data_IF_365173754117
#
_entry.id   IF_365173754117
#
_cell.length_a   1.000
_cell.length_b   1.000
_cell.length_c   1.000
_cell.angle_alpha   90.00
_cell.angle_beta   90.00
_cell.angle_gamma   90.00
#
_symmetry.space_group_name_H-M   'P 1'
#
loop_
_entity.id
_entity.type
_entity.pdbx_description
1 polymer ?
#
# COMPACT_ATOMS: atom_id res chain seq x y z
N UNK A 1 -16.02 -27.08 26.43
CA UNK A 1 -14.92 -26.93 26.36
C UNK A 1 -14.95 -26.44 24.51
N UNK A 2 -15.53 -26.78 23.93
CA UNK A 2 -15.56 -26.27 22.20
C UNK A 2 -15.88 -25.00 21.96
N UNK A 3 -16.98 -24.96 22.68
CA UNK A 3 -17.67 -23.21 22.61
C UNK A 3 -16.29 -21.85 23.21
N UNK A 4 -15.51 -22.52 24.09
CA UNK A 4 -14.24 -22.01 24.57
C UNK A 4 -13.08 -21.69 23.41
N UNK A 5 -12.78 -22.66 22.68
CA UNK A 5 -12.51 -22.79 21.68
C UNK A 5 -12.30 -22.10 20.71
N UNK A 6 -13.54 -22.06 20.29
CA UNK A 6 -13.79 -21.92 18.89
C UNK A 6 -13.99 -19.72 19.02
N UNK A 7 -14.53 -19.48 19.94
CA UNK A 7 -14.23 -18.15 20.43
C UNK A 7 -12.86 -17.49 20.70
N UNK A 8 -12.02 -18.17 21.43
CA UNK A 8 -10.96 -18.27 21.23
C UNK A 8 -9.89 -17.72 20.25
N UNK A 9 -10.23 -18.88 19.22
CA UNK A 9 -10.09 -18.93 17.96
C UNK A 9 -10.65 -17.52 16.84
N UNK A 10 -11.65 -17.61 17.18
CA UNK A 10 -12.44 -16.46 16.48
C UNK A 10 -12.18 -14.61 16.88
N UNK A 11 -11.29 -14.86 18.38
CA UNK A 11 -11.00 -13.40 18.60
C UNK A 11 -9.40 -13.36 17.78
N UNK A 12 -8.73 -14.27 17.90
CA UNK A 12 -7.26 -14.29 17.15
C UNK A 12 -7.21 -14.10 15.84
N UNK A 13 -8.33 -14.72 15.15
CA UNK A 13 -8.31 -14.87 13.85
C UNK A 13 -9.05 -13.72 13.46
N UNK A 14 -9.94 -12.79 14.70
CA UNK A 14 -10.55 -11.35 13.88
C UNK A 14 -9.05 -10.71 12.89
N UNK A 15 -8.14 -10.05 13.62
CA UNK A 15 -7.41 -8.95 13.21
C UNK A 15 -6.86 -9.73 11.65
N UNK A 16 -6.78 -11.14 12.05
CA UNK A 16 -6.41 -11.75 10.47
C UNK A 16 -7.05 -11.39 9.36
N UNK A 17 -8.53 -12.19 9.72
CA UNK A 17 -9.81 -11.75 8.76
C UNK A 17 -9.64 -10.45 8.21
N UNK A 18 -9.21 -9.53 8.67
CA UNK A 18 -9.61 -8.28 8.37
C UNK A 18 -8.60 -7.55 7.62
N UNK A 19 -7.43 -8.00 7.90
CA UNK A 19 -6.16 -7.49 7.45
C UNK A 19 -6.22 -8.18 5.80
N UNK A 20 -6.78 -9.49 6.22
CA UNK A 20 -7.02 -10.70 4.53
C UNK A 20 -7.84 -9.89 3.82
N UNK A 21 -8.97 -9.91 4.19
CA UNK A 21 -10.12 -9.54 3.30
C UNK A 21 -9.89 -7.42 2.56
N UNK A 22 -9.50 -7.10 3.84
CA UNK A 22 -8.47 -5.57 2.97
C UNK A 22 -7.60 -5.71 2.29
N UNK A 23 -6.81 -6.77 2.27
CA UNK A 23 -5.62 -7.26 1.52
C UNK A 23 -5.88 -7.57 -0.05
N UNK A 24 -7.62 -8.13 0.11
CA UNK A 24 -7.66 -8.64 -1.20
C UNK A 24 -8.51 -7.81 -2.18
N UNK A 25 -9.25 -6.68 -1.14
CA UNK A 25 -9.90 -5.65 -1.46
C UNK A 25 -9.22 -4.11 -2.19
N UNK A 26 -7.97 -4.36 -1.47
CA UNK A 26 -6.49 -3.65 -1.75
C UNK A 26 -5.65 -3.30 -2.58
N UNK A 27 -5.41 -4.68 -2.34
CA UNK A 27 -4.02 -5.28 -2.94
C UNK A 27 -3.68 -6.27 -3.95
N UNK A 28 -4.54 -6.93 -4.02
CA UNK A 28 -4.99 -7.89 -5.36
C UNK A 28 -5.96 -7.35 -5.88
N UNK A 29 -6.86 -6.67 -5.65
CA UNK A 29 -7.66 -5.77 -6.66
C UNK A 29 -7.60 -4.71 -7.35
N UNK A 30 -7.03 -4.61 -8.06
CA UNK A 30 -6.54 -3.32 -9.23
C UNK A 30 -7.21 -2.38 -9.12
N UNK A 31 -8.83 -1.76 -8.88
CA UNK A 31 -9.22 -1.00 -8.88
C UNK A 31 -9.33 -0.32 -7.44
N UNK A 32 -9.43 -1.30 -6.11
CA UNK A 32 -9.20 -1.04 -4.96
C UNK A 32 -7.69 -0.53 -4.62
N UNK A 33 -6.47 -1.12 -5.48
CA UNK A 33 -5.23 -0.60 -5.62
C UNK A 33 -5.32 0.63 -5.85
N UNK A 34 -5.36 0.82 -7.05
CA UNK A 34 -5.73 2.16 -7.60
C UNK A 34 -6.72 3.19 -6.96
N UNK A 35 -7.45 2.55 -6.11
CA UNK A 35 -8.29 3.59 -5.74
C UNK A 35 -6.97 4.08 -4.07
N UNK A 36 -6.70 3.13 -3.92
CA UNK A 36 -6.08 3.75 -2.61
C UNK A 36 -4.33 4.03 -2.92
N UNK A 37 -3.80 4.10 -3.81
CA UNK A 37 -2.67 4.65 -4.47
C UNK A 37 -2.84 5.60 -4.96
N UNK A 38 -4.45 6.50 -5.86
CA UNK A 38 -4.08 7.64 -6.13
C UNK A 38 -4.01 8.95 -5.78
N UNK A 39 -4.41 8.88 -4.03
CA UNK A 39 -4.29 10.14 -3.54
C UNK A 39 -2.89 10.71 -3.28
N UNK A 40 -2.12 9.57 -3.64
CA UNK A 40 -0.66 10.29 -3.42
C UNK A 40 0.01 10.84 -4.74
N UNK A 41 -1.03 11.30 -5.72
CA UNK A 41 -0.92 11.81 -6.73
C UNK A 41 -0.18 13.54 -6.56
N UNK A 42 -1.07 13.50 -5.49
CA UNK A 42 -1.55 15.40 -4.40
C UNK A 42 -0.27 15.63 -3.38
N UNK A 43 0.72 14.28 -3.28
CA UNK A 43 1.21 14.18 -2.05
C UNK A 43 2.50 15.11 -2.17
N UNK A 44 3.05 16.15 -1.61
CA UNK A 44 3.82 17.45 -1.77
C UNK A 44 4.84 16.64 -1.99
N UNK A 45 5.82 15.64 -1.13
CA UNK A 45 6.83 14.82 -1.16
C UNK A 45 7.19 14.18 -2.70
N UNK A 46 6.10 13.69 -2.81
CA UNK A 46 6.56 12.25 -4.08
C UNK A 46 6.09 13.64 -5.46
N UNK A 47 5.56 14.86 -4.99
CA UNK A 47 5.32 15.84 -6.41
C UNK A 47 6.80 16.50 -7.00
N UNK A 48 7.44 17.09 -5.73
CA UNK A 48 9.02 17.78 -5.45
C UNK A 48 9.33 16.69 -6.42
N UNK A 49 9.65 15.20 -5.54
CA UNK A 49 10.97 13.98 -6.35
C UNK A 49 10.62 14.08 -7.92
N UNK A 50 9.20 13.82 -7.86
CA UNK A 50 9.39 12.93 -9.25
C UNK A 50 9.34 14.66 -9.95
N UNK A 51 9.22 15.53 -10.04
CA UNK A 51 9.71 16.86 -10.69
C UNK A 51 10.58 16.68 -10.74
N UNK A 52 11.95 16.60 -10.03
CA UNK A 52 12.99 16.94 -10.00
C UNK A 52 13.58 15.76 -10.62
N UNK A 53 13.30 14.26 -10.46
CA UNK A 53 13.79 13.90 -11.51
C UNK A 53 13.15 13.50 -12.80
N UNK A 54 12.40 14.20 -13.47
CA UNK A 54 11.72 14.37 -14.71
C UNK A 54 12.25 15.83 -14.97
N UNK A 55 12.68 16.99 -14.26
CA UNK A 55 13.61 18.31 -14.76
C UNK A 55 15.08 17.68 -14.85
N UNK A 56 15.46 16.87 -13.93
CA UNK A 56 17.09 16.50 -13.87
C UNK A 56 17.31 15.06 -15.45
N UNK A 57 16.03 14.94 -15.90
CA UNK A 57 16.27 13.64 -16.90
C UNK A 57 15.82 14.47 -18.37
N UNK A 58 15.38 15.82 -18.16
CA UNK A 58 15.26 16.96 -19.16
C UNK A 58 16.63 17.76 -19.63
N UNK A 59 16.82 18.03 -18.29
CA UNK A 59 18.51 18.70 -18.58
C UNK A 59 19.49 17.69 -18.99
N UNK A 60 19.38 16.58 -18.10
CA UNK A 60 20.32 15.87 -18.81
C UNK A 60 20.42 15.47 -20.36
N UNK A 61 19.27 15.73 -21.52
CA UNK A 61 19.13 15.41 -22.64
C UNK A 61 19.39 16.80 -23.25
N UNK A 62 18.87 17.70 -22.94
CA UNK A 62 19.08 19.18 -23.28
C UNK A 62 20.59 18.98 -23.62
N UNK A 63 21.33 19.13 -22.50
CA UNK A 63 22.95 18.98 -22.50
C UNK A 63 23.43 20.29 -22.48
N UNK A 64 22.16 21.61 -21.62
CA UNK A 64 22.32 23.11 -21.54
C UNK A 64 23.64 23.44 -21.70
N UNK A 65 24.24 22.57 -19.99
CA UNK A 65 25.64 23.39 -20.00
C UNK A 65 26.65 22.97 -21.00
N UNK A 66 26.51 21.71 -21.46
CA UNK A 66 27.22 21.40 -22.61
C UNK A 66 27.65 22.78 -23.94
N UNK A 67 26.08 22.83 -24.51
CA UNK A 67 25.77 23.68 -25.41
C UNK A 67 26.31 24.93 -24.88
N UNK A 68 26.48 25.38 -23.89
CA UNK A 68 26.42 26.66 -23.64
C UNK A 68 28.16 27.06 -23.78
N UNK A 69 28.75 26.20 -23.22
CA UNK A 69 30.26 25.64 -23.06
C UNK A 69 30.69 25.81 -24.66
N UNK A 70 30.06 24.92 -25.63
CA UNK A 70 30.22 24.73 -26.97
C UNK A 70 30.21 26.21 -27.92
N UNK A 71 29.25 26.71 -27.42
CA UNK A 71 29.04 29.09 -27.87
C UNK A 71 29.87 29.27 -27.34
N UNK A 72 30.02 29.49 -26.41
CA UNK A 72 31.04 30.92 -25.31
C UNK A 72 32.70 30.07 -25.70
N UNK A 73 33.17 29.36 -25.64
CA UNK A 73 34.30 28.37 -25.84
C UNK A 73 35.07 29.01 -24.15
N UNK A 74 36.45 28.72 -24.25
CA UNK A 74 37.28 29.26 -23.58
C UNK A 74 38.02 30.45 -23.53
N UNK A 75 37.27 31.24 -24.79
CA UNK A 75 37.84 32.70 -24.57
C UNK A 75 37.31 33.85 -23.94
N UNK A 76 37.46 34.94 -24.25
CA UNK A 76 36.79 36.40 -23.42
C UNK A 76 35.40 36.26 -23.18
N UNK A 77 34.24 35.91 -23.99
CA UNK A 77 32.97 35.67 -24.21
C UNK A 77 32.46 35.12 -23.05
N UNK A 78 33.26 33.59 -21.90
CA UNK A 78 32.98 33.17 -21.36
C UNK A 78 33.01 33.73 -19.71
N UNK A 79 33.78 34.97 -20.28
CA UNK A 79 33.84 35.88 -18.93
C UNK A 79 33.08 37.35 -18.56
N UNK A 80 32.27 37.00 -20.22
CA UNK A 80 31.47 38.12 -20.26
C UNK A 80 29.61 37.75 -20.22
N UNK A 81 29.71 36.42 -20.58
CA UNK A 81 28.58 35.38 -19.94
C UNK A 81 28.27 34.56 -19.03
N UNK A 82 27.55 34.86 -18.25
CA UNK A 82 27.49 33.87 -16.90
C UNK A 82 26.80 32.83 -17.76
N UNK A 83 27.49 31.40 -18.24
CA UNK A 83 26.86 30.58 -18.64
C UNK A 83 26.06 30.09 -17.36
N UNK A 84 27.20 29.91 -16.21
CA UNK A 84 26.55 28.80 -15.24
C UNK A 84 25.19 29.61 -14.59
N UNK A 85 25.21 30.96 -14.40
CA UNK A 85 24.05 31.70 -13.70
C UNK A 85 22.93 31.17 -15.04
N UNK A 86 23.06 31.13 -16.57
CA UNK A 86 22.10 30.64 -17.09
C UNK A 86 21.71 29.28 -17.06
N UNK A 87 22.91 28.31 -16.87
CA UNK A 87 22.53 27.43 -17.08
C UNK A 87 21.37 26.93 -15.41
N UNK A 88 21.72 27.43 -14.55
CA UNK A 88 21.06 27.42 -13.61
C UNK A 88 19.89 28.13 -13.24
N UNK A 89 19.18 28.87 -13.92
CA UNK A 89 17.68 29.60 -14.10
C UNK A 89 16.94 28.69 -15.06
N UNK A 90 17.87 28.35 -16.35
CA UNK A 90 16.84 27.62 -16.99
C UNK A 90 16.83 26.26 -16.72
N UNK A 91 17.57 25.41 -15.47
CA UNK A 91 17.04 24.56 -14.86
C UNK A 91 15.95 25.04 -13.87
N UNK A 92 16.47 25.65 -13.15
CA UNK A 92 15.12 26.05 -12.02
C UNK A 92 13.95 26.50 -12.86
N UNK A 93 13.66 27.11 -13.90
CA UNK A 93 12.66 26.70 -14.99
C UNK A 93 12.12 25.54 -15.43
N UNK A 94 13.03 24.76 -15.67
CA UNK A 94 12.67 23.02 -16.60
C UNK A 94 12.26 23.10 -15.15
N UNK A 95 12.61 22.69 -13.96
CA UNK A 95 11.96 22.35 -12.83
C UNK A 95 10.69 22.73 -12.05
N UNK A 96 10.17 24.23 -11.77
CA UNK A 96 9.42 24.74 -11.80
C UNK A 96 8.51 24.44 -12.78
N UNK A 97 8.46 24.01 -14.00
CA UNK A 97 7.70 23.61 -14.94
C UNK A 97 7.11 22.47 -14.76
N UNK A 98 8.43 21.74 -14.76
CA UNK A 98 7.71 19.94 -14.29
C UNK A 98 6.88 19.84 -12.85
N UNK A 99 6.90 20.83 -12.32
CA UNK A 99 6.69 21.23 -10.59
C UNK A 99 5.31 20.93 -10.90
N UNK A 100 4.48 22.26 -11.76
CA UNK A 100 3.40 22.70 -12.67
C UNK A 100 2.31 21.47 -13.06
N UNK A 101 3.35 20.45 -13.81
CA UNK A 101 3.02 19.66 -14.37
C UNK A 101 2.32 18.72 -13.64
N UNK A 102 3.34 17.95 -13.23
CA UNK A 102 3.24 16.89 -11.36
C UNK A 102 1.83 17.63 -10.87
N UNK A 103 1.59 19.03 -10.74
CA UNK A 103 0.26 19.53 -9.80
C UNK A 103 -0.88 19.40 -10.70
N UNK A 104 -1.22 19.10 -11.96
CA UNK A 104 -2.11 19.30 -13.04
C UNK A 104 -2.98 18.47 -12.83
N UNK A 105 -4.62 18.31 -13.13
CA UNK A 105 -5.33 16.95 -13.07
C UNK A 105 -5.21 16.28 -13.51
N UNK A 106 -4.62 16.62 -14.89
CA UNK A 106 -3.65 15.57 -16.11
C UNK A 106 -2.81 14.95 -15.72
N UNK A 107 -2.34 14.98 -15.22
CA UNK A 107 -0.90 13.83 -13.92
C UNK A 107 -1.90 12.97 -13.10
N UNK A 108 -2.64 13.40 -12.54
CA UNK A 108 -3.50 12.21 -11.66
C UNK A 108 -4.41 11.46 -12.38
N UNK A 109 -4.55 11.50 -13.23
CA UNK A 109 -5.14 10.95 -14.17
C UNK A 109 -4.59 9.86 -14.98
N UNK A 110 -3.43 10.60 -15.13
CA UNK A 110 -2.35 9.45 -15.60
C UNK A 110 -1.90 8.66 -14.58
N UNK A 111 -1.51 9.31 -13.39
CA UNK A 111 -0.87 8.42 -12.30
C UNK A 111 -2.14 7.05 -11.84
N UNK A 112 -3.16 7.67 -12.10
CA UNK A 112 -4.32 6.55 -11.80
C UNK A 112 -3.79 5.34 -13.17
N UNK A 113 -3.78 5.81 -14.25
CA UNK A 113 -3.11 4.63 -15.20
C UNK A 113 -2.11 4.01 -15.25
N UNK A 114 -1.08 4.58 -14.59
CA UNK A 114 0.48 4.24 -14.29
C UNK A 114 -0.32 2.80 -13.18
N UNK A 115 -0.99 3.39 -12.38
CA UNK A 115 -1.03 2.72 -11.10
C UNK A 115 -1.95 1.10 -12.13
N UNK A 116 -2.76 1.25 -12.47
CA UNK A 116 -3.77 0.16 -13.04
C UNK A 116 -3.37 -0.45 -13.65
N UNK A 117 -2.00 -0.37 -14.57
CA UNK A 117 -0.98 -0.78 -15.57
C UNK A 117 -0.15 -1.92 -14.77
N UNK A 118 0.53 -0.85 -13.81
CA UNK A 118 1.47 -1.63 -13.08
C UNK A 118 1.05 -2.77 -12.08
N UNK A 119 -0.11 -2.36 -11.47
CA UNK A 119 -0.87 -3.80 -10.74
C UNK A 119 -1.41 -5.11 -11.76
N UNK A 120 -1.86 -4.91 -12.94
CA UNK A 120 -2.09 -5.39 -13.24
C UNK A 120 -1.03 -6.74 -14.33
N UNK A 121 0.26 -5.86 -14.33
CA UNK A 121 1.63 -6.42 -14.72
C UNK A 121 1.92 -7.23 -13.57
N UNK A 122 1.75 -6.47 -12.70
CA UNK A 122 2.15 -7.21 -11.24
C UNK A 122 1.33 -8.73 -10.54
N UNK A 123 0.14 -8.60 -11.02
CA UNK A 123 -1.15 -9.92 -10.78
C UNK A 123 -0.71 -10.71 -11.66
N UNK A 124 0.01 -10.58 -13.02
CA UNK A 124 0.13 -11.74 -13.80
C UNK A 124 1.21 -12.12 -13.88
N UNK A 125 2.54 -11.48 -12.65
CA UNK A 125 3.15 -12.34 -12.44
C UNK A 125 3.19 -12.94 -10.84
N UNK A 126 2.18 -12.73 -10.09
CA UNK A 126 1.97 -13.46 -9.16
C UNK A 126 1.25 -14.55 -8.94
N UNK A 127 0.00 -14.68 -10.23
CA UNK A 127 -0.98 -15.20 -10.78
C UNK A 127 -0.62 -16.39 -11.64
N UNK A 128 0.68 -16.37 -11.86
CA UNK A 128 1.52 -17.14 -12.92
C UNK A 128 1.27 -17.48 -14.19
N UNK A 129 0.27 -15.90 -14.57
CA UNK A 129 -0.30 -15.94 -16.18
C UNK A 129 0.93 -15.33 -16.86
N UNK A 130 1.91 -14.70 -16.69
CA UNK A 130 3.46 -14.45 -17.36
C UNK A 130 4.50 -14.61 -16.36
N UNK A 131 5.24 -15.04 -17.09
CA UNK A 131 6.64 -15.12 -16.50
C UNK A 131 7.23 -13.97 -16.21
N UNK A 132 7.85 -13.97 -14.65
CA UNK A 132 9.01 -12.73 -14.13
C UNK A 132 10.02 -13.26 -15.10
N UNK A 133 10.66 -12.06 -15.87
CA UNK A 133 11.81 -12.55 -16.13
C UNK A 133 13.28 -12.37 -15.07
N UNK A 134 13.71 -13.17 -14.51
CA UNK A 134 14.92 -13.15 -13.61
C UNK A 134 16.30 -12.86 -14.29
N UNK A 135 17.18 -11.80 -13.61
CA UNK A 135 18.31 -11.31 -14.19
C UNK A 135 19.27 -12.45 -13.82
N UNK A 136 20.83 -12.44 -14.36
CA UNK A 136 21.71 -13.31 -14.42
C UNK A 136 21.59 -13.57 -12.48
N UNK A 137 21.96 -12.67 -11.76
CA UNK A 137 21.78 -12.20 -10.11
C UNK A 137 20.33 -13.29 -9.42
N UNK A 138 19.60 -13.65 -10.11
CA UNK A 138 18.52 -14.38 -9.85
C UNK A 138 17.44 -13.43 -9.54
N UNK A 139 17.36 -12.41 -9.39
CA UNK A 139 16.98 -10.64 -8.95
C UNK A 139 15.43 -10.93 -10.18
N UNK A 140 14.38 -10.57 -9.42
CA UNK A 140 12.99 -10.01 -10.51
C UNK A 140 13.12 -8.64 -10.83
N UNK A 141 13.52 -8.85 -12.30
CA UNK A 141 13.45 -7.79 -13.08
C UNK A 141 12.14 -6.98 -13.26
N UNK A 142 11.23 -6.50 -12.47
CA UNK A 142 10.18 -5.66 -13.24
C UNK A 142 10.51 -4.84 -14.75
N UNK A 143 10.02 -5.04 -15.81
CA UNK A 143 10.24 -4.61 -16.77
C UNK A 143 9.10 -3.23 -16.80
N UNK A 144 9.20 -2.39 -16.14
CA UNK A 144 8.65 -0.93 -15.66
C UNK A 144 8.37 0.18 -17.04
N UNK A 145 9.36 -1.07 -18.44
CA UNK A 145 9.46 -0.17 -19.34
C UNK A 145 7.71 0.25 -19.88
N UNK A 146 6.82 -0.51 -19.67
CA UNK A 146 5.17 0.08 -20.47
C UNK A 146 4.83 0.83 -19.94
N UNK A 147 5.12 1.40 -18.22
CA UNK A 147 4.73 2.41 -17.36
C UNK A 147 5.67 3.34 -17.41
N UNK A 148 6.71 3.22 -17.57
CA UNK A 148 8.04 4.53 -17.72
C UNK A 148 7.46 5.12 -19.27
N UNK A 149 7.51 4.43 -20.45
CA UNK A 149 7.29 4.76 -22.01
C UNK A 149 5.42 5.37 -21.47
N UNK A 150 4.60 4.80 -20.95
CA UNK A 150 3.26 5.95 -20.52
C UNK A 150 3.26 6.66 -20.12
N UNK A 151 4.17 6.64 -19.17
CA UNK A 151 4.53 8.28 -18.29
C UNK A 151 5.09 9.31 -19.14
N UNK A 152 6.23 8.93 -19.75
CA UNK A 152 7.36 9.19 -20.66
C UNK A 152 6.11 10.33 -22.21
N UNK A 153 5.28 9.32 -22.71
CA UNK A 153 4.29 9.21 -24.07
C UNK A 153 3.73 10.84 -23.30
N UNK A 154 3.20 10.69 -21.94
CA UNK A 154 2.25 11.32 -21.67
C UNK A 154 2.66 12.82 -20.86
N UNK A 155 3.75 13.44 -20.59
CA UNK A 155 4.82 14.20 -20.45
C UNK A 155 5.32 14.76 -21.59
N UNK A 156 5.43 14.14 -22.59
CA UNK A 156 5.34 14.65 -23.73
C UNK A 156 3.96 15.64 -24.58
N UNK A 157 3.08 14.73 -24.25
CA UNK A 157 1.88 15.00 -24.72
C UNK A 157 1.44 16.50 -23.70
N UNK A 158 2.37 16.25 -22.83
CA UNK A 158 2.12 17.74 -21.45
C UNK A 158 3.60 19.22 -22.24
N UNK A 159 3.56 18.91 -23.44
CA UNK A 159 4.78 19.50 -24.03
C UNK A 159 5.97 19.69 -23.51
N UNK A 160 6.87 18.43 -22.76
CA UNK A 160 8.10 17.87 -22.84
C UNK A 160 8.66 17.25 -23.95
N UNK A 161 9.54 17.71 -24.65
CA UNK A 161 9.49 16.90 -25.73
C UNK A 161 10.76 15.91 -25.37
N UNK A 162 11.01 15.08 -26.36
CA UNK A 162 12.03 14.13 -26.31
C UNK A 162 12.69 13.52 -24.92
N UNK A 163 11.70 12.90 -24.12
CA UNK A 163 11.61 12.18 -22.94
C UNK A 163 11.91 10.78 -23.14
N UNK A 164 13.20 10.18 -23.05
CA UNK A 164 13.68 8.72 -23.29
C UNK A 164 12.24 7.63 -23.20
N UNK A 165 11.10 7.27 -23.83
CA UNK A 165 10.32 6.09 -23.25
C UNK A 165 11.11 4.83 -22.97
N UNK A 166 12.99 4.52 -22.54
CA UNK A 166 13.40 3.59 -21.38
C UNK A 166 14.46 4.56 -21.06
N UNK A 167 14.22 5.69 -20.66
CA UNK A 167 15.35 5.29 -19.31
C UNK A 167 15.33 4.52 -18.54
N UNK A 168 16.96 4.38 -18.31
CA UNK A 168 17.60 3.59 -17.41
C UNK A 168 16.78 4.04 -15.45
N UNK A 169 15.28 4.22 -15.69
CA UNK A 169 15.19 3.97 -14.54
C UNK A 169 14.86 2.07 -13.95
N UNK A 170 16.27 1.97 -13.82
CA UNK A 170 16.63 1.23 -13.25
C UNK A 170 16.26 0.89 -11.61
N UNK A 171 14.50 1.03 -11.05
CA UNK A 171 14.35 0.04 -10.07
C UNK A 171 14.44 -1.46 -10.15
N UNK A 172 16.04 -1.46 -9.24
CA UNK A 172 16.10 -2.10 -9.34
C UNK A 172 15.48 -2.36 -7.48
N UNK A 173 14.68 -2.14 -7.58
CA UNK A 173 13.69 -2.66 -6.47
C UNK A 173 14.20 -4.15 -6.08
N UNK A 174 14.79 -3.97 -5.12
CA UNK A 174 15.28 -5.46 -4.61
C UNK A 174 14.33 -6.15 -3.71
N UNK A 175 12.91 -5.54 -4.43
CA UNK A 175 11.66 -6.04 -3.25
C UNK A 175 11.37 -7.70 -2.94
N UNK A 176 12.07 -8.41 -3.83
CA UNK A 176 11.91 -9.70 -3.38
C UNK A 176 13.06 -10.64 -4.10
N UNK A 177 13.87 -11.19 -2.86
CA UNK A 177 15.03 -12.28 -3.17
C UNK A 177 14.47 -13.44 -4.16
N UNK A 178 15.59 -13.56 -4.70
CA UNK A 178 14.62 -14.94 -6.07
C UNK A 178 13.56 -15.99 -5.01
N UNK A 179 14.52 -16.17 -3.49
CA UNK A 179 14.20 -17.07 -2.90
C UNK A 179 12.63 -17.17 -1.97
N UNK A 180 12.40 -15.82 -1.72
CA UNK A 180 11.07 -15.57 -1.46
C UNK A 180 10.26 -14.98 -2.52
N UNK A 181 10.51 -15.43 -3.71
CA UNK A 181 8.95 -15.15 -4.81
C UNK A 181 8.09 -16.34 -4.66
N UNK A 182 7.89 -17.60 -4.81
CA UNK A 182 7.22 -18.83 -4.53
C UNK A 182 6.69 -18.04 -3.06
N UNK A 183 6.65 -18.13 -1.98
CA UNK A 183 6.33 -17.54 -1.01
C UNK A 183 5.18 -16.68 -0.98
N UNK A 184 5.42 -15.54 -1.76
CA UNK A 184 5.03 -14.47 -1.22
C UNK A 184 3.95 -14.91 -2.94
N UNK A 185 3.98 -15.19 -3.85
CA UNK A 185 3.03 -15.57 -4.84
C UNK A 185 2.10 -16.96 -4.08
N UNK A 186 2.13 -17.79 -3.03
CA UNK A 186 1.30 -18.55 -2.42
C UNK A 186 0.41 -17.65 -1.60
N UNK A 187 1.35 -16.68 -0.74
CA UNK A 187 0.40 -15.31 0.11
C UNK A 187 -0.29 -14.58 -0.88
N UNK A 188 0.02 -13.92 -1.95
CA UNK A 188 -0.91 -13.39 -2.89
C UNK A 188 -1.83 -13.89 -2.92
N UNK A 189 -1.85 -15.54 -3.67
CA UNK A 189 -2.92 -16.66 -4.52
C UNK A 189 -4.14 -16.70 -3.20
N UNK A 190 -3.40 -16.58 -2.03
CA UNK A 190 -4.03 -17.41 -0.85
C UNK A 190 -5.23 -15.75 -0.35
N UNK A 191 -4.56 -14.78 -0.25
CA UNK A 191 -4.86 -13.60 -0.18
C UNK A 191 -6.31 -13.35 -0.97
N UNK A 192 -6.06 -13.82 -2.67
CA UNK A 192 -6.64 -12.81 -3.74
C UNK A 192 -7.86 -14.33 -3.32
N UNK A 193 -7.94 -15.72 -3.05
CA UNK A 193 -8.64 -16.40 -3.15
C UNK A 193 -9.73 -16.55 -2.11
N UNK A 194 -8.80 -16.47 -0.74
CA UNK A 194 -9.38 -16.67 0.10
C UNK A 194 -9.98 -14.96 1.41
N UNK A 195 -8.75 -14.24 0.83
CA UNK A 195 -8.76 -12.89 1.50
C UNK A 195 -10.76 -12.48 1.43
N UNK A 196 -11.64 -12.35 0.43
CA UNK A 196 -12.94 -12.15 0.55
C UNK A 196 -13.60 -12.85 1.59
N UNK A 197 -13.04 -13.78 1.76
CA UNK A 197 -14.26 -14.66 2.70
C UNK A 197 -13.85 -15.10 3.75
N UNK A 198 -12.95 -14.19 4.20
CA UNK A 198 -12.19 -14.47 5.48
C UNK A 198 -12.96 -14.15 6.88
N UNK A 199 -13.28 -12.70 6.58
CA UNK A 199 -14.34 -11.85 7.63
C UNK A 199 -15.73 -13.25 7.86
N UNK A 200 -15.93 -13.95 6.87
CA UNK A 200 -17.41 -14.48 6.57
C UNK A 200 -16.93 -15.65 7.34
N UNK A 201 -15.95 -16.35 7.23
CA UNK A 201 -15.44 -17.43 7.97
C UNK A 201 -15.41 -17.50 9.15
N UNK A 202 -14.48 -16.15 9.42
CA UNK A 202 -14.47 -15.94 10.91
C UNK A 202 -15.64 -15.75 11.80
N UNK A 203 -16.52 -14.90 11.06
CA UNK A 203 -18.16 -14.70 12.05
C UNK A 203 -18.79 -16.11 11.52
N UNK A 204 -18.94 -16.93 11.46
CA UNK A 204 -19.23 -18.37 10.79
C UNK A 204 -18.62 -19.09 11.93
N UNK A 205 -17.80 -18.82 12.60
CA UNK A 205 -16.60 -19.84 13.35
C UNK A 205 -17.19 -19.18 15.08
N UNK A 206 -16.99 -17.71 15.28
CA UNK A 206 -17.96 -16.48 15.88
C UNK A 206 -18.92 -17.41 16.60
N UNK A 207 -20.06 -17.26 15.56
CA UNK A 207 -21.66 -17.90 15.44
C UNK A 207 -21.62 -19.34 16.06
N UNK A 208 -20.95 -20.26 15.92
CA UNK A 208 -20.80 -21.31 15.87
C UNK A 208 -20.52 -21.52 17.59
N UNK A 209 -19.29 -20.70 18.16
CA UNK A 209 -18.46 -20.60 19.43
C UNK A 209 -19.93 -19.88 19.96
N UNK A 210 -20.73 -19.16 19.57
CA UNK A 210 -21.37 -18.27 20.24
C UNK A 210 -22.94 -19.37 20.54
N UNK A 211 -23.37 -20.19 19.31
CA UNK A 211 -24.72 -21.51 19.51
C UNK A 211 -23.95 -22.38 20.69
N UNK A 212 -23.25 -22.93 20.61
CA UNK A 212 -22.63 -23.83 21.70
C UNK A 212 -22.28 -23.11 23.19
N UNK A 213 -22.41 -21.73 23.28
CA UNK A 213 -22.25 -20.86 24.87
C UNK A 213 -22.57 -19.68 24.49
N UNK A 214 -23.80 -19.26 24.73
CA UNK A 214 -24.18 -17.88 23.78
C UNK A 214 -23.75 -17.25 25.43
N UNK A 215 -23.76 -17.81 26.74
CA UNK A 215 -23.53 -16.95 27.80
C UNK A 215 -22.28 -15.85 27.77
N UNK A 216 -20.90 -16.30 26.71
CA UNK A 216 -19.90 -15.86 26.75
C UNK A 216 -19.57 -15.02 25.33
N UNK A 217 -20.62 -14.25 25.02
CA UNK A 217 -20.92 -13.75 23.48
C UNK A 217 -20.62 -12.31 24.11
N UNK A 218 -21.08 -11.89 25.26
CA UNK A 218 -20.23 -10.30 25.30
C UNK A 218 -18.49 -10.10 25.79
N UNK A 219 -18.28 -10.84 26.06
CA UNK A 219 -16.86 -11.40 26.33
C UNK A 219 -16.30 -11.75 25.14
N UNK A 220 -16.27 -12.48 24.40
CA UNK A 220 -15.78 -12.68 22.86
C UNK A 220 -15.58 -11.51 22.05
N UNK A 221 -17.25 -10.61 21.68
CA UNK A 221 -16.83 -9.30 21.11
C UNK A 221 -15.91 -8.36 21.88
N UNK A 222 -16.00 -8.21 22.97
CA UNK A 222 -15.01 -7.22 24.11
C UNK A 222 -13.59 -7.67 23.28
N UNK A 223 -13.19 -8.57 23.57
CA UNK A 223 -12.10 -9.58 23.29
C UNK A 223 -11.63 -8.81 22.31
N UNK A 224 -12.49 -9.25 21.12
CA UNK A 224 -12.39 -8.49 19.32
C UNK A 224 -11.97 -7.61 19.34
N UNK A 225 -13.40 -6.63 20.15
CA UNK A 225 -12.58 -5.13 19.93
C UNK A 225 -11.27 -4.76 20.15
N UNK A 226 -10.88 -5.37 21.72
CA UNK A 226 -9.34 -4.93 22.22
C UNK A 226 -8.44 -5.59 20.99
N UNK A 227 -8.62 -6.99 20.78
CA UNK A 227 -7.52 -7.58 19.83
C UNK A 227 -7.58 -6.62 18.99
N UNK A 228 -8.48 -6.49 18.10
CA UNK A 228 -8.37 -5.39 16.68
C UNK A 228 -7.65 -4.44 17.03
N UNK A 229 -7.83 -3.63 18.28
CA UNK A 229 -7.61 -2.43 18.75
C UNK A 229 -5.98 -2.44 18.75
N UNK A 230 -5.16 -3.59 19.49
CA UNK A 230 -4.58 -3.41 19.94
C UNK A 230 -3.27 -4.18 18.26
N UNK A 231 -3.97 -4.98 17.32
CA UNK A 231 -3.17 -4.84 16.25
C UNK A 231 -3.05 -3.95 15.31
N UNK A 232 -4.28 -3.16 15.64
CA UNK A 232 -4.04 -1.39 14.60
C UNK A 232 -2.68 -0.62 15.05
N UNK A 233 -2.35 -0.79 16.61
CA UNK A 233 -1.58 0.34 17.21
C UNK A 233 -0.11 -1.02 16.95
N UNK A 234 0.09 -1.98 17.09
CA UNK A 234 1.16 -2.84 16.43
C UNK A 234 1.55 -2.48 15.09
N UNK A 235 0.16 -2.40 14.21
CA UNK A 235 0.51 -1.97 12.85
C UNK A 235 0.93 -0.64 12.42
N UNK A 236 0.95 0.20 12.90
CA UNK A 236 1.26 1.75 13.00
C UNK A 236 2.74 2.11 13.69
N UNK A 237 3.29 0.79 14.38
CA UNK A 237 4.32 1.08 15.41
C UNK A 237 5.27 0.44 15.08
N UNK A 238 5.13 -1.25 14.26
CA UNK A 238 6.28 -2.14 14.41
C UNK A 238 6.87 -2.16 12.55
N UNK A 239 5.70 -1.67 11.68
CA UNK A 239 5.75 -1.56 10.44
C UNK A 239 7.09 -1.19 10.10
N UNK A 240 5.92 0.26 9.91
CA UNK A 240 7.35 1.30 9.26
C UNK A 240 8.40 1.50 9.45
N UNK A 241 9.51 1.05 10.45
CA UNK A 241 10.70 1.25 10.92
C UNK A 241 11.30 0.12 10.07
N UNK A 242 10.45 -1.31 9.57
CA UNK A 242 10.85 -2.13 9.47
C UNK A 242 10.93 -2.48 8.27
N UNK A 243 10.12 -1.46 7.01
CA UNK A 243 10.11 -1.41 5.88
C UNK A 243 11.06 -0.20 5.45
N UNK A 244 10.95 0.94 6.16
CA UNK A 244 11.99 1.72 5.41
C UNK A 244 13.14 1.16 5.80
N UNK A 245 13.95 0.06 6.43
CA UNK A 245 14.98 0.10 6.70
C UNK A 245 15.89 -0.90 5.62
N UNK A 246 14.34 -2.11 5.29
CA UNK A 246 14.61 -3.17 4.40
C UNK A 246 14.54 -2.71 3.04
N UNK A 247 13.22 -2.17 2.45
CA UNK A 247 12.51 -1.79 1.21
C UNK A 247 12.79 -0.67 0.78
N UNK A 248 12.81 0.33 1.55
CA UNK A 248 13.05 1.75 0.93
C UNK A 248 14.21 2.46 1.35
N UNK A 249 15.12 1.76 1.89
CA UNK A 249 16.88 2.53 2.32
C UNK A 249 16.97 3.40 1.07
N UNK A 250 16.91 3.51 0.26
CA UNK A 250 17.11 4.02 -1.39
C UNK A 250 16.45 5.63 -1.61
N UNK A 251 15.18 5.12 -1.32
CA UNK A 251 13.75 6.86 -1.09
C UNK A 251 14.12 7.62 -0.14
N UNK A 252 13.88 8.85 -0.27
CA UNK A 252 14.00 9.82 0.50
C UNK A 252 12.27 8.78 1.94
N UNK A 253 13.03 9.31 3.07
CA UNK A 253 12.31 9.02 4.59
C UNK A 253 11.18 9.16 4.52
N UNK A 254 10.36 10.37 3.96
CA UNK A 254 9.18 11.04 4.06
C UNK A 254 8.53 10.68 2.76
N UNK A 255 8.95 10.53 1.65
CA UNK A 255 8.48 9.85 0.85
C UNK A 255 8.06 8.44 1.24
N UNK A 256 8.90 7.97 1.68
CA UNK A 256 8.92 6.60 2.08
C UNK A 256 7.33 6.31 3.27
N UNK A 257 7.92 7.40 3.77
CA UNK A 257 6.60 7.21 4.99
C UNK A 257 4.94 7.67 4.45
N UNK A 258 4.97 8.57 3.31
CA UNK A 258 3.74 9.07 2.89
C UNK A 258 2.99 7.51 2.03
N UNK A 259 3.66 7.08 1.66
CA UNK A 259 3.13 5.60 0.62
C UNK A 259 2.76 4.68 2.00
N UNK A 260 3.69 4.34 2.91
CA UNK A 260 3.58 3.40 4.17
C UNK A 260 2.18 4.03 4.87
N UNK A 261 2.07 5.20 4.84
CA UNK A 261 0.97 5.92 5.89
C UNK A 261 -0.36 5.66 4.94
N UNK A 262 -0.43 5.87 3.33
CA UNK A 262 -1.15 5.84 2.65
C UNK A 262 -1.66 4.47 2.87
N UNK A 263 -0.79 3.54 2.65
CA UNK A 263 -1.11 2.03 2.39
C UNK A 263 -1.81 1.42 3.65
N UNK A 264 -1.56 1.92 4.48
CA UNK A 264 -1.47 1.61 6.33
C UNK A 264 -2.97 1.96 6.26
N UNK A 265 -3.38 3.23 6.05
CA UNK A 265 -4.18 4.26 6.73
C UNK A 265 -6.15 2.95 6.54
N UNK A 266 -6.03 2.32 5.48
CA UNK A 266 -6.89 1.87 4.70
C UNK A 266 -7.25 0.51 5.76
N UNK A 267 -6.12 -0.23 6.11
CA UNK A 267 -6.09 -0.80 7.17
C UNK A 267 -6.48 -0.38 8.56
N UNK A 268 -6.16 0.63 8.30
CA UNK A 268 -6.07 1.01 9.69
C UNK A 268 -7.75 1.68 10.34
N UNK A 269 -8.70 2.00 9.39
CA UNK A 269 -9.78 2.42 9.52
C UNK A 269 -10.48 1.53 9.59
N UNK A 270 -10.53 -0.02 8.75
CA UNK A 270 -11.08 -1.86 8.86
C UNK A 270 -11.00 -1.98 10.24
N UNK A 271 -9.55 -2.00 10.59
CA UNK A 271 -9.43 -2.75 12.01
C UNK A 271 -10.09 -2.25 13.35
N UNK A 272 -10.49 -0.46 13.18
CA UNK A 272 -10.83 0.89 14.24
C UNK A 272 -11.84 0.40 14.04
N UNK A 273 -13.24 0.50 12.83
CA UNK A 273 -14.30 0.69 12.45
C UNK A 273 -14.69 -1.02 12.97
N UNK A 274 -14.22 -2.29 12.86
CA UNK A 274 -14.50 -3.43 13.37
C UNK A 274 -14.13 -3.35 15.02
N UNK A 275 -13.28 -2.93 15.51
CA UNK A 275 -13.08 -2.80 16.78
C UNK A 275 -14.09 -2.01 17.34
N UNK A 276 -14.28 -1.11 16.88
CA UNK A 276 -15.71 -0.11 17.79
C UNK A 276 -17.01 -0.35 17.47
N UNK A 277 -17.70 -1.52 16.36
CA UNK A 277 -18.86 -2.18 16.24
C UNK A 277 -18.75 -3.36 17.11
N UNK A 278 -17.66 -4.09 17.09
CA UNK A 278 -17.92 -5.22 17.88
C UNK A 278 -17.36 -4.99 19.31
N UNK A 279 -17.15 -4.09 20.06
CA UNK A 279 -16.89 -3.07 21.11
C UNK A 279 -18.74 -2.63 21.56
N UNK A 280 -19.00 -2.13 20.80
CA UNK A 280 -20.73 -1.68 21.04
C UNK A 280 -21.51 -2.43 21.12
N UNK A 281 -21.46 -3.75 19.78
CA UNK A 281 -22.21 -5.09 20.19
C UNK A 281 -22.08 -6.04 21.51
N UNK A 282 -20.53 -5.97 22.10
CA UNK A 282 -20.08 -6.46 22.93
C UNK A 282 -21.10 -5.99 24.11
N UNK A 283 -20.83 -4.72 24.35
CA UNK A 283 -21.53 -3.62 25.56
C UNK A 283 -22.97 -4.21 25.38
N UNK A 284 -24.03 -4.01 24.39
CA UNK A 284 -24.88 -4.31 24.03
C UNK A 284 -25.64 -5.75 24.25
N UNK A 285 -25.05 -6.74 24.08
CA UNK A 285 -25.10 -7.89 24.73
C UNK A 285 -24.99 -8.45 25.80
N UNK A 286 -24.54 -7.53 27.00
CA UNK A 286 -24.46 -7.64 28.40
C UNK A 286 -25.42 -7.80 29.09
N UNK A 287 -27.01 -7.16 29.01
CA UNK A 287 -27.88 -7.61 29.91
C UNK A 287 -28.57 -8.99 28.85
N UNK A 288 -28.38 -9.28 27.56
CA UNK A 288 -29.05 -10.94 27.35
C UNK A 288 -28.45 -11.61 28.01
N UNK A 289 -26.90 -11.55 28.31
CA UNK A 289 -25.98 -12.52 28.44
C UNK A 289 -26.10 -13.17 30.49
N UNK A 290 -26.77 -12.02 30.85
CA UNK A 290 -26.50 -12.27 32.05
C UNK A 290 -27.89 -12.95 32.60
N UNK A 291 -29.37 -12.02 31.70
CA UNK A 291 -30.39 -13.12 31.70
C UNK A 291 -30.42 -14.66 31.57
N UNK A 292 -29.28 -14.84 30.96
CA UNK A 292 -29.36 -16.55 30.48
C UNK A 292 -28.95 -17.21 31.59
N UNK A 293 -27.57 -16.98 32.05
CA UNK A 293 -27.25 -17.32 32.94
C UNK A 293 -28.00 -17.05 34.52
N UNK A 294 -28.83 -16.48 35.12
CA UNK A 294 -30.17 -16.22 35.93
C UNK A 294 -30.72 -17.23 35.50
N UNK A 295 -31.14 -17.39 34.49
CA UNK A 295 -32.16 -18.73 33.84
C UNK A 295 -31.57 -20.23 34.08
N UNK A 296 -30.32 -20.37 33.60
CA UNK A 296 -29.74 -21.91 34.05
C UNK A 296 -29.92 -21.89 35.59
N UNK A 297 -29.13 -21.11 36.08
CA UNK A 297 -28.76 -21.04 38.04
C UNK A 297 -30.10 -21.28 38.79
N UNK A 298 -31.45 -20.74 38.02
CA UNK A 298 -32.76 -21.25 38.89
C UNK A 298 -33.50 -22.67 38.09
N UNK A 299 -33.13 -23.30 37.30
CA UNK A 299 -33.13 -24.40 36.66
C UNK A 299 -32.78 -25.72 37.42
N UNK A 300 -31.08 -25.01 37.44
CA UNK A 300 -30.45 -26.13 38.37
C UNK A 300 -30.94 -26.16 40.09
N UNK A 301 -31.10 -25.29 40.59
CA UNK A 301 -31.26 -25.01 42.33
C UNK A 301 -33.00 -25.31 42.14
N UNK A 302 -33.65 -25.67 41.12
CA UNK A 302 -35.06 -26.20 41.10
C UNK A 302 -35.18 -27.71 41.24
N UNK A 303 -33.77 -28.39 40.28
CA UNK A 303 -33.37 -29.93 40.15
C UNK A 303 -32.69 -30.66 41.26
N UNK A 304 -32.53 -29.50 41.89
CA UNK A 304 -31.66 -30.33 43.44
C UNK A 304 -32.44 -30.34 44.56
N UNK A 305 -33.86 -29.94 44.60
CA UNK A 305 -34.56 -29.76 45.55
C UNK A 305 -36.09 -30.76 45.44
N UNK A 306 -35.84 -31.98 44.15
CA UNK A 306 -36.37 -32.89 43.69
C UNK A 306 -35.72 -33.85 44.09
#
# INVERSE_FOLDING_TARGET
MLSTICLVASVIAAPISISAAWAAGHLTDTDGFVKTMSPLAQDQELQELVSEQVAQSVSDHLRIEERLDEVTGTGWLSSLIPTEEIATKANQAIENSALRVVQSENFASLWQTALRTSHQSTDRIFTGQSSASLDQAGNLTFKLDDVVAEISKSLTGLGIPDLPATGNFEWNMKLIQSDALPTVQKAYLLVDRVGPWALYLNAAVLIAGVLLGPRHLSKALLWVALVSGLSFIASKTLIPDYIQERMLSNIDSEVARAIFDQMSSGLATSLTVTAVAAGLLGAASIPLSRKWALHQRRSTARASLL
#
